data_IF_749793332751
#
_entry.id   IF_749793332751
#
_cell.length_a   1.000
_cell.length_b   1.000
_cell.length_c   1.000
_cell.angle_alpha   90.00
_cell.angle_beta   90.00
_cell.angle_gamma   90.00
#
_symmetry.space_group_name_H-M   'P 1'
#
loop_
_entity.id
_entity.type
_entity.pdbx_description
1 polymer ?
#
# COMPACT_ATOMS: atom_id res chain seq x y z
N UNK A 1 35.36 -9.78 -6.95
CA UNK A 1 35.58 -9.55 -6.36
C UNK A 1 34.90 -10.46 -4.06
N UNK A 2 35.29 -10.68 -3.74
CA UNK A 2 35.23 -11.34 -2.76
C UNK A 2 35.07 -10.63 -1.46
N UNK A 3 34.09 -10.15 -1.06
CA UNK A 3 33.93 -9.41 0.12
C UNK A 3 34.78 -9.43 1.13
N UNK A 4 35.49 -8.52 1.72
CA UNK A 4 36.47 -8.43 3.04
C UNK A 4 36.05 -8.60 3.94
N UNK A 5 34.38 -8.46 4.46
CA UNK A 5 33.75 -8.79 5.81
C UNK A 5 32.83 -9.70 6.07
N UNK A 6 33.16 -11.15 6.83
CA UNK A 6 32.65 -12.26 6.90
C UNK A 6 31.28 -12.13 7.80
N UNK A 7 31.10 -10.81 8.98
CA UNK A 7 30.20 -10.40 8.98
C UNK A 7 28.70 -9.93 8.32
N UNK A 8 29.63 -9.09 7.79
CA UNK A 8 28.59 -8.56 6.43
C UNK A 8 27.77 -9.36 5.40
N UNK A 9 29.08 -10.18 5.19
CA UNK A 9 28.26 -11.69 4.05
C UNK A 9 27.35 -12.12 4.68
N UNK A 10 27.53 -12.23 5.94
CA UNK A 10 26.54 -13.36 6.64
C UNK A 10 25.23 -12.68 6.81
N UNK A 11 24.99 -11.28 7.27
CA UNK A 11 23.71 -10.62 6.96
C UNK A 11 23.42 -10.88 6.07
N UNK A 12 24.42 -10.82 4.86
CA UNK A 12 23.38 -10.97 3.42
C UNK A 12 22.81 -12.01 3.00
N UNK A 13 23.49 -13.27 3.37
CA UNK A 13 22.85 -14.55 3.66
C UNK A 13 21.95 -14.78 4.08
N UNK A 14 21.54 -13.89 5.60
CA UNK A 14 20.40 -14.12 6.15
C UNK A 14 19.07 -13.70 5.59
N UNK A 15 19.33 -12.10 4.86
CA UNK A 15 18.50 -11.70 4.27
C UNK A 15 17.71 -11.81 3.07
N UNK A 16 18.72 -12.95 2.52
CA UNK A 16 19.02 -13.73 1.13
C UNK A 16 17.33 -14.58 1.67
N UNK A 17 17.99 -15.53 2.73
CA UNK A 17 16.95 -16.43 3.17
C UNK A 17 15.81 -16.34 3.62
N UNK A 18 15.98 -15.08 4.02
CA UNK A 18 14.30 -14.66 4.84
C UNK A 18 13.23 -14.36 3.24
N UNK A 19 14.00 -13.42 2.55
CA UNK A 19 13.18 -13.40 1.56
C UNK A 19 12.62 -14.37 0.45
N UNK A 20 13.54 -15.35 0.62
CA UNK A 20 12.89 -16.84 -0.14
C UNK A 20 11.99 -17.73 0.94
N UNK A 21 12.19 -17.41 2.11
CA UNK A 21 11.11 -17.90 2.81
C UNK A 21 9.93 -17.17 2.74
N UNK A 22 10.12 -15.92 3.03
CA UNK A 22 8.63 -14.93 2.93
C UNK A 22 8.29 -15.12 1.43
N UNK A 23 8.96 -15.37 0.79
CA UNK A 23 8.15 -15.42 -1.01
C UNK A 23 7.43 -16.60 -0.75
N UNK A 24 7.67 -17.59 -0.09
CA UNK A 24 7.17 -19.05 -0.26
C UNK A 24 5.91 -18.63 0.54
N UNK A 25 6.26 -17.94 1.68
CA UNK A 25 4.91 -17.87 2.57
C UNK A 25 3.47 -16.49 1.52
N UNK A 26 4.23 -15.76 1.07
CA UNK A 26 3.76 -14.83 0.08
C UNK A 26 2.96 -15.87 -0.41
N UNK A 27 3.31 -17.05 -1.61
CA UNK A 27 2.38 -17.91 -2.43
C UNK A 27 1.57 -18.79 -1.79
N UNK A 28 1.43 -19.06 -0.17
CA UNK A 28 0.96 -19.49 0.65
C UNK A 28 -0.60 -18.90 0.45
N UNK A 29 -1.69 -19.88 0.54
CA UNK A 29 -2.79 -19.42 1.07
C UNK A 29 -3.46 -18.87 1.98
N UNK A 30 -4.90 -17.77 2.49
CA UNK A 30 -4.90 -17.34 3.89
C UNK A 30 -5.12 -18.28 4.59
N UNK A 31 -5.41 -18.17 5.81
CA UNK A 31 -5.73 -19.08 7.04
C UNK A 31 -6.96 -19.27 6.75
N UNK A 32 -8.11 -20.72 7.16
CA UNK A 32 -9.02 -21.17 6.21
C UNK A 32 -9.73 -20.16 7.20
N UNK A 33 -9.87 -19.80 8.18
CA UNK A 33 -11.08 -18.75 8.96
C UNK A 33 -11.15 -17.64 8.17
N UNK A 34 -9.90 -17.04 7.68
CA UNK A 34 -9.31 -15.53 6.93
C UNK A 34 -10.15 -15.93 5.59
N UNK A 35 -10.14 -16.88 4.73
CA UNK A 35 -10.63 -17.68 3.12
C UNK A 35 -12.07 -17.70 3.31
N UNK A 36 -13.24 -18.09 4.38
CA UNK A 36 -14.05 -18.28 4.52
C UNK A 36 -14.71 -16.88 4.88
N UNK A 37 -13.93 -15.89 5.63
CA UNK A 37 -14.43 -14.63 5.39
C UNK A 37 -14.41 -13.67 4.84
N UNK A 38 -13.07 -14.21 3.76
CA UNK A 38 -12.91 -13.00 2.42
C UNK A 38 -14.08 -13.60 1.31
N UNK A 39 -14.79 -15.06 1.54
CA UNK A 39 -16.34 -15.23 0.52
C UNK A 39 -17.00 -14.46 1.28
N UNK A 40 -17.27 -14.15 2.21
CA UNK A 40 -18.28 -13.74 2.44
C UNK A 40 -18.63 -12.53 2.57
N UNK A 41 -17.33 -11.62 2.56
CA UNK A 41 -16.94 -10.12 1.83
C UNK A 41 -17.71 -9.83 0.84
N UNK A 42 -16.77 -11.38 0.21
CA UNK A 42 -17.08 -11.27 -1.80
C UNK A 42 -18.92 -10.95 -1.85
N UNK A 43 -19.96 -11.85 -1.05
CA UNK A 43 -20.77 -12.54 -1.75
C UNK A 43 -21.21 -10.69 -1.06
N UNK A 44 -21.24 -10.51 -0.08
CA UNK A 44 -21.90 -8.94 0.61
C UNK A 44 -21.33 -7.74 -0.84
N UNK A 45 -20.15 -7.85 -1.04
CA UNK A 45 -19.42 -6.93 -2.00
C UNK A 45 -20.66 -6.86 -3.37
N UNK A 46 -20.74 -8.09 -3.76
CA UNK A 46 -21.38 -8.25 -5.10
C UNK A 46 -22.82 -8.28 -4.86
N UNK A 47 -23.53 -8.59 -3.71
CA UNK A 47 -25.17 -8.53 -3.81
C UNK A 47 -25.18 -6.80 -3.02
N UNK A 48 -24.12 -6.53 -2.52
CA UNK A 48 -24.29 -4.20 -2.48
C UNK A 48 -24.49 -3.49 -3.90
N UNK A 49 -23.70 -4.59 -4.79
CA UNK A 49 -23.64 -3.81 -6.13
C UNK A 49 -24.83 -3.87 -7.33
N UNK A 50 -25.81 -4.21 -6.89
CA UNK A 50 -27.06 -4.78 -7.72
C UNK A 50 -27.51 -4.00 -6.84
N UNK A 51 -28.31 -3.07 -8.03
CA UNK A 51 -29.69 -2.10 -7.91
C UNK A 51 -30.97 -2.92 -8.12
N UNK A 52 -31.49 -3.16 -7.67
CA UNK A 52 -33.15 -4.24 -8.08
C UNK A 52 -34.02 -2.96 -8.38
N UNK A 53 -34.22 -1.93 -9.86
CA UNK A 53 -35.20 -0.99 -10.00
C UNK A 53 -36.72 -2.14 -9.47
N UNK A 54 -37.38 -1.02 -9.04
CA UNK A 54 -38.67 -1.77 -8.38
C UNK A 54 -39.84 -1.73 -9.52
N UNK A 55 -39.74 -1.11 -10.50
CA UNK A 55 -40.09 -1.40 -11.68
C UNK A 55 -40.08 -2.63 -12.68
N UNK A 56 -39.19 -3.34 -11.75
CA UNK A 56 -38.37 -4.23 -13.30
C UNK A 56 -39.97 -5.90 -12.33
N UNK A 57 -40.38 -5.72 -12.00
CA UNK A 57 -41.64 -6.72 -11.54
C UNK A 57 -42.93 -6.37 -11.72
N UNK A 58 -42.96 -4.64 -12.14
CA UNK A 58 -44.16 -4.05 -12.19
C UNK A 58 -44.86 -4.23 -13.78
N UNK A 59 -45.91 -5.47 -13.55
CA UNK A 59 -46.10 -5.15 -15.09
C UNK A 59 -46.94 -4.30 -15.75
N UNK A 60 -46.59 -3.27 -16.71
CA UNK A 60 -46.41 -2.38 -17.04
C UNK A 60 -45.89 -1.33 -18.40
N UNK A 61 -46.13 -2.17 -19.05
CA UNK A 61 -45.90 -1.76 -21.09
C UNK A 61 -44.74 -1.20 -21.08
N UNK A 62 -43.33 -1.43 -20.43
CA UNK A 62 -42.23 -0.36 -20.68
C UNK A 62 -41.45 -1.97 -21.40
N UNK A 63 -39.98 -1.19 -22.31
CA UNK A 63 -39.24 -1.93 -22.77
C UNK A 63 -38.81 -2.94 -22.16
N UNK A 64 -38.66 -4.20 -22.73
CA UNK A 64 -38.22 -5.36 -21.55
C UNK A 64 -36.83 -5.08 -21.01
N UNK A 65 -36.57 -5.09 -20.22
CA UNK A 65 -35.14 -4.94 -19.08
C UNK A 65 -34.85 -6.21 -19.36
N UNK A 66 -33.86 -6.39 -19.97
CA UNK A 66 -32.66 -7.16 -20.03
C UNK A 66 -33.11 -8.09 -18.74
N UNK A 67 -34.02 -9.79 -19.04
CA UNK A 67 -33.82 -10.59 -18.02
C UNK A 67 -32.35 -11.44 -17.63
N UNK A 68 -31.45 -11.07 -18.74
CA UNK A 68 -30.21 -11.32 -18.50
C UNK A 68 -29.25 -10.32 -17.86
N UNK A 69 -29.15 -10.42 -16.34
CA UNK A 69 -28.30 -9.79 -16.06
C UNK A 69 -26.81 -10.05 -16.63
N UNK A 70 -26.18 -8.82 -16.60
CA UNK A 70 -24.15 -8.62 -17.15
C UNK A 70 -23.47 -9.68 -16.16
N UNK A 71 -23.74 -9.88 -15.32
CA UNK A 71 -23.23 -10.64 -14.06
C UNK A 71 -24.46 -11.39 -13.10
N UNK A 72 -24.99 -12.87 -13.58
CA UNK A 72 -25.40 -13.20 -12.74
C UNK A 72 -25.23 -13.97 -11.35
N UNK A 73 -24.07 -13.92 -11.21
CA UNK A 73 -23.45 -14.25 -10.14
C UNK A 73 -23.47 -13.43 -8.85
N UNK A 74 -23.77 -12.09 -9.35
CA UNK A 74 -24.32 -10.36 -8.63
C UNK A 74 -25.23 -10.95 -7.84
N UNK A 75 -26.19 -10.92 -8.87
CA UNK A 75 -27.57 -11.71 -8.73
C UNK A 75 -27.91 -12.94 -7.99
N UNK A 76 -27.06 -13.86 -7.85
CA UNK A 76 -26.86 -14.88 -6.70
C UNK A 76 -26.66 -15.05 -5.63
N UNK A 77 -25.33 -13.83 -5.36
CA UNK A 77 -25.48 -13.23 -4.22
C UNK A 77 -26.34 -12.61 -3.68
N UNK A 78 -26.87 -11.77 -4.37
CA UNK A 78 -27.97 -10.76 -3.29
C UNK A 78 -29.57 -11.48 -3.81
N UNK A 79 -29.74 -12.48 -3.94
CA UNK A 79 -31.17 -13.46 -3.49
C UNK A 79 -30.28 -14.92 -3.10
N UNK A 80 -30.05 -15.23 -3.14
CA UNK A 80 -29.43 -16.69 -3.07
C UNK A 80 -28.11 -16.77 -2.19
N UNK A 81 -27.53 -15.62 -1.04
CA UNK A 81 -26.43 -15.63 -0.33
C UNK A 81 -26.34 -17.11 0.43
N UNK A 82 -27.28 -17.31 0.67
CA UNK A 82 -26.92 -18.69 1.47
C UNK A 82 -26.61 -19.68 1.13
N UNK A 83 -26.65 -20.09 -0.42
CA UNK A 83 -26.48 -21.22 -1.32
C UNK A 83 -25.40 -20.99 -2.04
N UNK A 84 -24.87 -19.73 -2.03
CA UNK A 84 -23.19 -19.34 -2.49
C UNK A 84 -22.89 -19.42 -1.91
N UNK A 85 -22.99 -18.93 -0.35
CA UNK A 85 -22.01 -19.22 0.98
C UNK A 85 -21.65 -20.87 0.83
N UNK A 86 -22.75 -21.77 1.03
CA UNK A 86 -22.79 -22.99 1.31
C UNK A 86 -21.62 -23.95 0.32
N UNK A 87 -21.71 -23.55 -0.93
CA UNK A 87 -21.31 -23.78 -2.13
C UNK A 87 -19.77 -23.01 -1.86
N UNK A 88 -19.50 -21.84 -1.79
CA UNK A 88 -17.74 -21.41 -1.84
C UNK A 88 -17.95 -21.96 -0.67
N UNK A 89 -17.97 -22.10 0.15
CA UNK A 89 -17.65 -22.79 2.03
C UNK A 89 -16.80 -24.26 1.69
N UNK A 90 -17.99 -25.13 0.76
CA UNK A 90 -17.26 -26.57 0.52
C UNK A 90 -16.03 -26.34 -0.11
N UNK A 91 -15.77 -25.75 -1.26
CA UNK A 91 -15.00 -25.58 -2.43
C UNK A 91 -14.10 -25.07 -1.33
N UNK A 92 -13.68 -24.12 -0.69
CA UNK A 92 -12.77 -23.38 0.21
C UNK A 92 -12.25 -24.57 1.23
N UNK A 93 -13.13 -25.29 1.55
CA UNK A 93 -12.90 -26.33 2.83
C UNK A 93 -12.18 -27.72 1.78
N UNK A 94 -12.68 -27.93 0.82
CA UNK A 94 -11.90 -28.94 0.06
C UNK A 94 -10.64 -28.83 -0.98
N UNK A 95 -10.09 -27.19 -0.94
CA UNK A 95 -8.62 -26.77 -1.22
C UNK A 95 -8.25 -26.61 -0.28
N UNK A 96 -8.47 -26.74 0.98
CA UNK A 96 -7.26 -27.02 2.26
C UNK A 96 -7.12 -28.46 2.56
N UNK A 97 -8.55 -28.88 2.37
CA UNK A 97 -8.11 -30.71 2.70
C UNK A 97 -6.89 -31.28 1.42
N UNK A 98 -6.86 -30.48 0.30
CA UNK A 98 -5.80 -31.31 -0.37
C UNK A 98 -4.31 -31.02 -0.42
N UNK A 99 -4.10 -30.10 1.24
CA UNK A 99 -3.01 -29.69 1.37
C UNK A 99 -2.39 -28.62 1.69
N UNK A 100 -3.26 -27.28 0.91
CA UNK A 100 -2.74 -25.92 0.58
C UNK A 100 -2.58 -25.52 2.28
N UNK A 101 -0.78 -25.32 1.65
CA UNK A 101 -0.22 -24.43 2.72
C UNK A 101 -0.73 -23.43 3.06
N UNK A 102 -1.07 -23.37 4.43
CA UNK A 102 -1.20 -21.64 4.99
C UNK A 102 -0.22 -21.10 5.01
N UNK A 103 -0.63 -19.71 4.54
CA UNK A 103 -0.02 -18.71 4.92
C UNK A 103 -0.34 -18.26 6.11
N UNK A 104 0.71 -18.48 7.48
CA UNK A 104 0.56 -18.06 8.61
C UNK A 104 1.10 -16.69 8.74
N UNK A 105 0.18 -15.85 8.61
CA UNK A 105 0.23 -14.35 8.44
C UNK A 105 1.15 -14.01 9.53
N UNK A 106 0.94 -14.10 10.96
CA UNK A 106 1.96 -13.89 11.92
C UNK A 106 3.48 -14.24 11.55
N UNK A 107 3.75 -15.59 11.05
CA UNK A 107 4.98 -16.29 10.66
C UNK A 107 5.96 -15.23 9.74
N UNK A 108 4.64 -14.82 8.62
CA UNK A 108 5.46 -14.01 7.78
C UNK A 108 5.45 -12.80 8.23
N UNK A 109 4.67 -11.72 9.12
CA UNK A 109 5.04 -10.70 9.66
C UNK A 109 6.45 -10.69 10.98
N UNK A 110 6.29 -12.04 11.65
CA UNK A 110 7.64 -11.81 12.15
C UNK A 110 8.94 -12.14 11.28
N UNK A 111 8.91 -13.35 10.46
CA UNK A 111 9.82 -12.87 9.14
C UNK A 111 10.19 -11.73 8.54
N UNK A 112 9.46 -11.10 8.03
CA UNK A 112 9.38 -9.69 7.73
C UNK A 112 9.92 -8.22 8.60
N UNK A 113 9.88 -8.73 9.93
CA UNK A 113 10.22 -7.78 10.33
C UNK A 113 11.32 -8.32 11.35
N UNK A 114 12.39 -9.73 11.11
CA UNK A 114 13.10 -10.29 11.24
C UNK A 114 14.34 -9.24 10.10
N UNK A 115 13.72 -9.64 8.88
CA UNK A 115 14.13 -9.37 7.79
C UNK A 115 14.64 -7.18 7.99
N UNK A 116 13.76 -6.75 8.01
CA UNK A 116 13.71 -5.32 8.61
C UNK A 116 15.09 -5.07 9.10
N UNK A 117 14.61 -6.12 10.75
CA UNK A 117 16.13 -5.63 11.64
C UNK A 117 17.65 -5.83 10.57
N UNK A 118 17.26 -7.48 10.06
CA UNK A 118 18.55 -7.44 9.27
C UNK A 118 19.45 -6.62 8.08
N UNK A 119 18.41 -5.65 7.63
CA UNK A 119 18.33 -4.71 6.85
C UNK A 119 19.16 -3.46 7.60
N UNK A 120 18.81 -3.23 8.68
CA UNK A 120 19.22 -2.07 9.58
C UNK A 120 20.45 -2.20 9.77
N UNK A 121 21.24 -3.51 10.73
CA UNK A 121 22.22 -3.66 11.09
C UNK A 121 22.98 -4.24 9.76
N UNK A 122 22.74 -4.02 8.17
CA UNK A 122 23.48 -4.48 6.89
C UNK A 122 24.37 -2.59 6.76
N UNK A 123 22.77 -1.72 6.83
CA UNK A 123 23.33 -0.37 6.62
C UNK A 123 24.10 0.25 7.84
N UNK A 124 23.86 -0.17 8.87
CA UNK A 124 24.41 0.47 9.71
C UNK A 124 26.02 0.35 9.86
N UNK A 125 26.14 -1.30 9.02
CA UNK A 125 27.34 -1.69 8.83
C UNK A 125 28.23 -1.04 7.87
N UNK A 126 27.54 -0.49 6.64
CA UNK A 126 28.13 -0.17 5.46
C UNK A 126 28.51 1.71 5.81
N UNK A 127 27.69 2.28 6.57
CA UNK A 127 27.78 3.64 6.79
C UNK A 127 28.94 3.91 8.17
N UNK A 128 28.92 2.85 9.41
CA UNK A 128 30.14 2.67 9.87
C UNK A 128 31.57 2.48 8.90
N UNK A 129 31.30 1.15 8.16
CA UNK A 129 32.87 1.20 7.07
C UNK A 129 32.79 2.62 6.61
N UNK A 130 31.87 3.38 5.84
CA UNK A 130 32.25 4.72 5.26
C UNK A 130 32.73 5.76 5.91
N UNK A 131 32.61 5.91 7.22
CA UNK A 131 32.78 6.80 8.24
C UNK A 131 34.71 6.15 8.49
N UNK A 132 34.97 4.89 8.42
CA UNK A 132 36.37 4.54 8.54
C UNK A 132 37.14 4.97 7.45
N UNK A 133 36.05 5.51 6.33
CA UNK A 133 36.91 5.34 4.76
C UNK A 133 37.08 4.35 4.19
N UNK A 134 35.97 3.47 4.30
CA UNK A 134 36.00 2.20 3.47
C UNK A 134 34.54 2.12 2.56
N UNK A 135 34.81 2.16 1.54
CA UNK A 135 33.57 1.59 0.59
C UNK A 135 33.03 0.55 0.21
N UNK A 136 31.80 0.19 1.00
CA UNK A 136 31.16 -1.20 0.72
C UNK A 136 30.24 -0.56 -0.31
N UNK A 137 30.09 -1.55 -1.50
CA UNK A 137 28.69 -1.51 -2.70
C UNK A 137 27.45 -2.06 -1.28
N UNK A 138 26.33 -1.06 -1.69
CA UNK A 138 25.11 -1.68 -1.42
C UNK A 138 24.22 -2.75 -2.69
N UNK A 139 23.40 -3.67 -1.89
CA UNK A 139 22.91 -4.59 -2.75
C UNK A 139 21.67 -3.80 -3.53
N UNK A 140 21.98 -4.23 -4.57
CA UNK A 140 20.69 -3.71 -5.55
C UNK A 140 19.30 -3.61 -5.29
N UNK A 141 18.84 -4.11 -4.59
CA UNK A 141 17.66 -4.68 -3.89
C UNK A 141 17.11 -4.44 -2.47
N UNK A 142 18.01 -3.39 -2.16
CA UNK A 142 18.55 -2.90 -0.47
C UNK A 142 16.92 -1.86 -0.40
N UNK A 143 16.44 -2.16 0.46
CA UNK A 143 15.43 -1.34 1.37
C UNK A 143 15.48 0.15 1.50
N UNK A 144 14.57 0.70 0.33
CA UNK A 144 14.47 2.24 0.37
C UNK A 144 14.29 2.74 1.52
N UNK A 145 13.22 2.06 2.38
CA UNK A 145 12.66 3.00 3.57
C UNK A 145 14.38 2.57 4.69
N UNK A 146 14.74 1.87 4.93
CA UNK A 146 16.66 2.01 5.66
C UNK A 146 17.13 2.56 4.83
N UNK A 147 17.43 2.91 4.24
CA UNK A 147 18.41 3.94 3.25
C UNK A 147 18.11 5.23 3.86
N UNK A 148 16.89 5.67 3.36
CA UNK A 148 16.46 7.23 3.98
C UNK A 148 15.82 6.97 5.65
N UNK A 149 15.70 5.91 5.77
CA UNK A 149 15.37 6.49 7.60
C UNK A 149 16.43 8.05 8.09
N UNK A 150 17.94 8.06 7.28
CA UNK A 150 18.47 8.88 8.41
C UNK A 150 18.26 10.02 7.43
N UNK A 151 17.90 10.28 6.44
CA UNK A 151 17.68 11.23 5.62
C UNK A 151 17.01 12.54 6.41
N UNK A 152 17.53 13.68 6.66
CA UNK A 152 17.53 14.36 7.02
C UNK A 152 16.27 15.55 6.48
N UNK A 153 15.47 15.01 7.12
CA UNK A 153 13.85 15.77 6.36
C UNK A 153 14.43 17.41 7.27
N UNK A 154 15.31 18.17 6.22
CA UNK A 154 15.56 19.53 6.82
C UNK A 154 16.93 19.66 6.69
N UNK A 155 17.99 19.26 5.96
CA UNK A 155 19.46 20.08 5.69
C UNK A 155 19.05 20.97 4.41
N UNK A 156 18.13 20.84 3.72
CA UNK A 156 17.63 21.55 2.48
C UNK A 156 17.19 23.49 2.98
N UNK A 157 17.18 23.66 3.86
CA UNK A 157 16.49 24.83 4.60
C UNK A 157 17.51 26.02 4.48
N UNK A 158 18.84 24.94 5.92
CA UNK A 158 19.49 26.17 5.91
C UNK A 158 20.97 26.56 5.31
N UNK A 159 21.34 25.44 4.18
CA UNK A 159 21.91 25.80 3.35
C UNK A 159 22.43 26.83 2.65
N UNK A 160 20.91 27.76 2.76
CA UNK A 160 20.67 28.55 1.61
C UNK A 160 20.82 29.91 2.44
N UNK A 161 20.70 29.96 3.77
CA UNK A 161 21.07 30.73 4.19
C UNK A 161 22.73 31.60 4.90
N UNK A 162 23.55 30.65 4.18
CA UNK A 162 25.02 31.09 4.71
C UNK A 162 25.86 31.58 3.53
N UNK A 163 25.08 32.00 2.65
CA UNK A 163 25.92 33.57 1.33
C UNK A 163 25.91 34.60 2.41
N UNK A 164 27.07 35.08 2.79
CA UNK A 164 26.96 36.72 2.66
C UNK A 164 25.68 38.02 3.22
N UNK A 165 26.12 38.57 4.02
CA UNK A 165 25.72 40.05 4.21
C UNK A 165 25.41 40.87 3.18
N UNK A 166 24.39 41.31 2.68
CA UNK A 166 24.01 42.41 1.62
C UNK A 166 22.81 42.75 1.05
N UNK A 167 21.69 41.99 1.41
CA UNK A 167 20.51 42.48 0.90
C UNK A 167 18.94 42.49 2.06
N UNK A 168 18.79 43.82 2.26
CA UNK A 168 17.85 44.37 3.58
C UNK A 168 17.16 43.52 3.30
N UNK A 169 16.76 42.66 4.72
CA UNK A 169 15.17 42.97 4.79
C UNK A 169 14.41 43.68 4.60
N UNK A 170 13.47 43.48 3.96
CA UNK A 170 11.89 44.47 3.62
C UNK A 170 11.09 43.03 4.73
N UNK A 171 11.40 43.84 5.98
CA UNK A 171 9.54 43.15 6.60
C UNK A 171 8.83 43.88 6.81
N UNK A 172 7.51 44.40 5.85
CA UNK A 172 6.82 44.60 5.92
C UNK A 172 5.48 43.69 6.43
N UNK A 173 5.37 43.82 7.30
CA UNK A 173 3.53 43.19 7.84
C UNK A 173 2.78 44.75 8.71
N UNK A 174 1.33 44.70 8.51
CA UNK A 174 0.58 45.11 8.95
C UNK A 174 0.33 46.30 7.92
N UNK A 175 -1.11 45.87 7.30
CA UNK A 175 -2.39 46.37 7.84
C UNK A 175 -2.56 47.61 8.26
N UNK A 176 -3.89 48.37 7.20
CA UNK A 176 -4.52 49.40 7.46
C UNK A 176 -4.45 50.08 6.55
N UNK A 177 -5.22 50.72 5.66
CA UNK A 177 -5.86 51.95 5.25
C UNK A 177 -7.05 51.57 4.07
N UNK A 178 -8.07 52.47 4.67
CA UNK A 178 -9.07 52.85 3.79
C UNK A 178 -9.36 53.59 3.17
N UNK A 179 -10.49 53.95 2.16
CA UNK A 179 -11.33 54.51 1.29
C UNK A 179 -11.01 55.02 -0.07
N UNK A 180 -11.77 54.27 -0.72
CA UNK A 180 -13.03 55.11 -1.39
C UNK A 180 -12.52 56.57 -2.53
N UNK A 181 -12.76 56.16 -3.38
CA UNK A 181 -13.71 56.73 -4.36
C UNK A 181 -13.19 55.94 -6.00
N UNK A 182 -13.95 55.87 -6.91
CA UNK A 182 -15.44 56.34 -7.20
C UNK A 182 -15.27 57.13 -8.74
N UNK A 183 -16.26 55.99 -9.70
CA UNK A 183 -16.81 56.93 -11.32
C UNK A 183 -15.51 56.98 -12.15
N UNK A 184 -16.43 56.28 -12.99
CA UNK A 184 -17.02 56.85 -14.57
C UNK A 184 -16.96 56.15 -15.63
N UNK A 185 -18.38 55.97 -16.34
CA UNK A 185 -19.12 55.50 -17.08
C UNK A 185 -18.53 55.24 -18.83
N UNK A 186 -18.09 54.76 -19.30
CA UNK A 186 -18.81 54.90 -21.04
C UNK A 186 -18.84 53.74 -22.11
N UNK A 187 -20.38 53.23 -22.12
CA UNK A 187 -20.51 53.11 -23.67
C UNK A 187 -20.32 53.99 -24.95
N UNK A 188 -20.72 53.88 -25.97
CA UNK A 188 -21.36 52.51 -26.95
C UNK A 188 -20.95 52.48 -27.75
N UNK A 189 -20.99 51.13 -28.35
CA UNK A 189 -21.85 50.92 -29.95
C UNK A 189 -22.04 49.23 -29.74
#
# INVERSE_FOLDING_TARGET
MKDAHPTLTRIRAQIYALAEQIGILRQGALPKVGALAAVDRHIQSMAASVRVKPSAFAQGGGEPVSMYPEDSHRYACKFFPEVIRAHLYAEVKALYERGLTVADDATREKLEAQQLQLEHEEEAYIRQAAAEGKSIPRRGEANPAVLLADWPEGRDQQAVSRRAPGVRASVLRIRDLALVTGDQVQAPY
#
